data_IF_272329941826
#
_entry.id   IF_272329941826
#
_cell.length_a   1.000
_cell.length_b   1.000
_cell.length_c   1.000
_cell.angle_alpha   90.00
_cell.angle_beta   90.00
_cell.angle_gamma   90.00
#
_symmetry.space_group_name_H-M   'P 1'
#
loop_
_entity.id
_entity.type
_entity.pdbx_description
1 polymer ?
#
# COMPACT_ATOMS: atom_id res chain seq x y z
N UNK A 1 16.43 16.22 10.03
CA UNK A 1 15.80 15.12 10.64
C UNK A 1 15.08 14.48 10.39
N UNK A 2 15.69 12.81 10.64
CA UNK A 2 15.50 11.74 10.20
C UNK A 2 13.41 11.61 10.46
N UNK A 3 13.03 10.89 9.30
CA UNK A 3 11.22 10.66 9.40
C UNK A 3 11.45 9.34 10.36
N UNK A 4 11.04 9.34 11.39
CA UNK A 4 10.74 8.20 12.12
C UNK A 4 9.78 7.38 11.44
N UNK A 5 10.07 6.05 11.22
CA UNK A 5 9.51 5.02 11.03
C UNK A 5 8.58 4.22 12.44
N UNK A 6 7.40 4.24 11.54
CA UNK A 6 6.19 3.93 12.91
C UNK A 6 5.81 2.67 12.27
N UNK A 7 5.69 1.71 13.53
CA UNK A 7 4.55 0.38 13.10
C UNK A 7 2.96 0.95 12.56
N UNK A 8 2.69 -0.15 12.16
CA UNK A 8 1.04 -0.28 11.79
C UNK A 8 0.13 0.09 12.75
N UNK A 9 0.21 -0.43 13.96
CA UNK A 9 -0.45 -0.36 15.16
C UNK A 9 -0.46 0.92 15.91
N UNK A 10 0.24 1.94 15.33
CA UNK A 10 0.88 3.08 15.70
C UNK A 10 0.33 3.92 15.05
N UNK A 11 -0.04 4.30 13.87
CA UNK A 11 -0.83 4.79 12.72
C UNK A 11 -2.23 5.37 13.36
N UNK A 12 -2.30 6.93 13.44
CA UNK A 12 -3.84 7.11 14.05
C UNK A 12 -4.39 8.19 12.87
N UNK A 13 -5.42 8.12 12.27
CA UNK A 13 -6.34 8.39 11.06
C UNK A 13 -6.42 9.85 11.59
N UNK A 14 -5.59 10.76 12.74
CA UNK A 14 -5.61 11.95 12.51
C UNK A 14 -4.54 12.77 11.82
N UNK A 15 -3.40 11.71 12.03
CA UNK A 15 -2.15 12.22 11.57
C UNK A 15 -2.40 12.44 10.44
N UNK A 16 -1.90 13.01 9.39
CA UNK A 16 -1.48 13.27 8.16
C UNK A 16 -0.72 12.71 7.30
N UNK A 17 0.40 12.34 8.17
CA UNK A 17 1.54 12.11 7.36
C UNK A 17 2.21 11.11 8.28
N UNK A 18 2.67 10.20 7.69
CA UNK A 18 3.60 8.66 7.87
C UNK A 18 4.57 7.82 7.59
N UNK A 19 5.40 7.61 7.78
CA UNK A 19 6.26 6.59 7.15
C UNK A 19 6.24 5.25 7.84
N UNK A 20 6.05 4.05 6.88
CA UNK A 20 5.88 2.53 7.62
C UNK A 20 6.86 1.79 7.05
N UNK A 21 7.49 0.76 7.59
CA UNK A 21 7.92 -0.74 6.64
C UNK A 21 7.29 -1.16 6.52
N UNK A 22 6.90 -2.36 5.58
CA UNK A 22 6.35 -2.89 5.41
C UNK A 22 6.68 -3.89 4.09
N UNK A 23 5.84 -5.69 4.24
CA UNK A 23 6.28 -6.32 2.66
C UNK A 23 4.90 -6.65 2.58
N UNK A 24 4.51 -6.35 1.17
CA UNK A 24 3.50 -6.81 0.22
C UNK A 24 2.83 -8.52 0.84
N UNK A 25 1.79 -8.91 1.19
CA UNK A 25 1.89 -10.21 1.36
C UNK A 25 0.31 -11.10 0.30
N UNK A 26 -0.20 -9.67 -0.26
CA UNK A 26 -1.69 -9.81 -0.86
C UNK A 26 -1.10 -8.75 -1.90
N UNK A 27 -0.87 -8.98 -3.72
CA UNK A 27 -1.33 -7.45 -4.90
C UNK A 27 -3.15 -8.62 -5.24
N UNK A 28 -4.15 -7.98 -5.28
CA UNK A 28 -5.39 -8.03 -5.46
C UNK A 28 -5.21 -7.73 -6.97
N UNK A 29 -5.75 -8.39 -7.76
CA UNK A 29 -6.14 -7.52 -9.22
C UNK A 29 -7.31 -6.20 -9.36
N UNK A 30 -6.84 -5.21 -10.12
CA UNK A 30 -7.38 -3.71 -10.07
C UNK A 30 -8.75 -4.61 -10.49
N UNK A 31 -9.69 -3.81 -9.62
CA UNK A 31 -11.37 -4.24 -9.69
C UNK A 31 -11.90 -2.72 -10.37
N UNK A 32 -12.70 -3.09 -11.06
CA UNK A 32 -13.71 -1.87 -11.44
C UNK A 32 -14.92 -1.30 -10.69
N UNK A 33 -14.94 -1.03 -9.73
CA UNK A 33 -16.24 -0.36 -8.87
C UNK A 33 -17.34 0.18 -9.56
N UNK A 34 -18.79 -0.71 -9.04
CA UNK A 34 -19.80 -0.26 -9.65
C UNK A 34 -19.87 0.06 -11.33
N UNK A 35 -20.99 0.94 -11.33
CA UNK A 35 -21.78 0.93 -12.68
C UNK A 35 -20.92 2.01 -13.57
N UNK A 36 -19.90 2.71 -12.47
CA UNK A 36 -19.31 3.62 -13.39
C UNK A 36 -17.80 3.67 -14.08
N UNK A 37 -16.87 4.25 -14.48
CA UNK A 37 -14.99 4.19 -14.43
C UNK A 37 -14.36 4.08 -13.35
N UNK A 38 -15.11 4.20 -12.15
CA UNK A 38 -13.87 3.94 -10.96
C UNK A 38 -13.29 2.66 -11.13
N UNK A 39 -12.03 2.54 -10.80
CA UNK A 39 -10.87 1.80 -10.51
C UNK A 39 -9.89 1.70 -9.37
N UNK A 40 -10.42 0.66 -8.55
CA UNK A 40 -9.80 0.37 -7.41
C UNK A 40 -8.60 -1.27 -7.80
N UNK A 41 -7.28 -0.63 -7.03
CA UNK A 41 -6.27 -1.39 -6.63
C UNK A 41 -6.26 -1.73 -4.98
N UNK A 42 -5.91 -2.94 -4.34
CA UNK A 42 -6.22 -3.39 -3.11
C UNK A 42 -4.47 -4.19 -3.21
N UNK A 43 -4.11 -3.56 -2.07
CA UNK A 43 -3.13 -4.13 -1.08
C UNK A 43 -2.97 -4.76 -0.10
N UNK A 44 -2.50 -6.19 0.21
CA UNK A 44 -2.14 -6.73 1.93
C UNK A 44 -1.00 -5.81 2.06
N UNK A 45 -0.82 -5.52 3.40
CA UNK A 45 0.85 -4.93 3.86
C UNK A 45 1.03 -5.47 5.22
N UNK A 46 2.05 -6.33 5.80
CA UNK A 46 2.47 -6.46 7.16
C UNK A 46 3.82 -5.75 7.20
N UNK A 47 3.64 -5.03 8.67
CA UNK A 47 5.28 -4.82 9.94
C UNK A 47 5.64 -5.81 10.49
N UNK A 48 7.13 -5.38 10.64
CA UNK A 48 8.15 -6.53 10.89
C UNK A 48 7.15 -6.88 12.30
N UNK A 49 6.04 -6.55 12.92
CA UNK A 49 5.48 -7.14 14.19
C UNK A 49 4.44 -8.03 13.64
N UNK A 50 4.16 -8.00 12.62
CA UNK A 50 2.96 -9.41 12.01
C UNK A 50 2.00 -8.20 12.37
N UNK A 51 1.67 -7.17 12.08
CA UNK A 51 0.09 -6.29 11.86
C UNK A 51 -0.26 -5.87 10.39
N UNK A 52 -1.11 -6.05 10.63
CA UNK A 52 -2.09 -6.07 9.19
C UNK A 52 -2.55 -4.84 8.72
N UNK A 53 -2.45 -4.42 7.22
CA UNK A 53 -2.95 -3.11 7.28
C UNK A 53 -3.49 -3.43 5.51
N UNK A 54 -4.75 -2.74 5.14
CA UNK A 54 -4.85 -2.91 3.88
C UNK A 54 -5.26 -1.99 3.26
N UNK A 55 -4.61 -1.56 2.14
CA UNK A 55 -4.35 -0.24 1.32
C UNK A 55 -5.47 -0.32 0.07
N UNK A 56 -6.31 0.50 -0.20
CA UNK A 56 -6.66 1.05 -1.61
C UNK A 56 -5.95 1.97 -2.29
N UNK A 57 -5.98 1.48 -3.68
CA UNK A 57 -6.09 2.61 -4.47
C UNK A 57 -6.76 3.13 -5.53
N UNK A 58 -6.84 4.38 -6.11
CA UNK A 58 -8.07 4.43 -7.04
C UNK A 58 -7.60 5.34 -8.11
N UNK A 59 -7.87 4.77 -9.38
CA UNK A 59 -8.23 5.55 -10.56
C UNK A 59 -6.66 6.02 -10.47
N UNK A 60 -6.48 6.99 -11.02
CA UNK A 60 -5.26 8.07 -11.71
C UNK A 60 -3.38 7.31 -10.66
N UNK A 61 -4.05 6.65 -9.58
CA UNK A 61 -3.08 6.32 -8.82
C UNK A 61 -2.50 4.99 -9.35
N UNK A 62 -3.57 4.14 -9.65
CA UNK A 62 -3.29 2.80 -10.07
C UNK A 62 -1.95 2.54 -10.75
N UNK A 63 -1.64 3.35 -12.05
CA UNK A 63 -0.48 3.45 -12.60
C UNK A 63 0.73 3.46 -11.69
N UNK A 64 0.62 4.60 -11.08
CA UNK A 64 2.25 4.88 -10.57
C UNK A 64 2.48 3.50 -8.96
N UNK A 65 1.54 2.86 -9.37
CA UNK A 65 1.97 1.76 -8.14
C UNK A 65 2.10 0.44 -8.98
N UNK A 66 2.06 0.25 -9.71
CA UNK A 66 1.74 -0.98 -10.92
C UNK A 66 3.32 -1.46 -11.53
N UNK A 67 4.00 -0.59 -11.62
CA UNK A 67 5.21 -1.28 -12.65
C UNK A 67 6.60 -0.96 -12.32
N UNK A 68 6.19 -1.78 -10.70
CA UNK A 68 7.48 -1.66 -10.68
C UNK A 68 8.29 -2.87 -9.30
N UNK A 69 7.68 -4.25 -9.33
CA UNK A 69 7.41 -5.54 -8.88
C UNK A 69 8.07 -6.63 -9.55
N UNK A 70 9.19 -5.83 -10.45
CA UNK A 70 10.27 -6.37 -11.48
C UNK A 70 11.64 -6.44 -11.50
N UNK A 71 12.39 -5.50 -10.46
CA UNK A 71 13.67 -4.74 -10.62
C UNK A 71 14.01 -5.13 -9.34
N UNK A 72 14.09 -5.83 -8.15
CA UNK A 72 14.55 -6.10 -7.49
C UNK A 72 15.41 -7.52 -8.04
N UNK A 73 17.06 -7.21 -9.11
CA UNK A 73 17.66 -8.12 -9.79
C UNK A 73 18.33 -8.76 -8.32
N UNK A 74 18.01 -10.11 -8.45
CA UNK A 74 19.30 -11.16 -7.84
C UNK A 74 20.23 -10.69 -8.79
N UNK A 75 21.53 -9.90 -7.75
CA UNK A 75 22.86 -10.15 -8.49
C UNK A 75 23.83 -10.26 -6.74
#
# INVERSE_FOLDING_TARGET
MGQSTLLISQINPQTRSWTVRVTITEDIPTITCGTGSSKLKRYIFTDDEGNEVIALIFNNHIPLFGTNVGAIQSL
#
